data_IF_984628924081
#
_entry.id   IF_984628924081
#
_cell.length_a   1.000
_cell.length_b   1.000
_cell.length_c   1.000
_cell.angle_alpha   90.00
_cell.angle_beta   90.00
_cell.angle_gamma   90.00
#
_symmetry.space_group_name_H-M   'P 1'
#
loop_
_entity.id
_entity.type
_entity.pdbx_description
1 polymer ?
#
# COMPACT_ATOMS: atom_id res chain seq x y z
N UNK A 1 17.48 10.39 2.64
CA UNK A 1 17.76 9.54 0.90
C UNK A 1 16.99 10.07 0.10
N UNK A 2 17.60 11.07 -0.92
CA UNK A 2 16.77 11.17 -2.30
C UNK A 2 16.26 10.00 -3.14
N UNK A 3 15.16 9.18 -2.81
CA UNK A 3 15.52 8.06 -3.44
C UNK A 3 14.17 7.92 -4.56
N UNK A 4 14.08 7.85 -5.52
CA UNK A 4 12.84 7.90 -6.70
C UNK A 4 12.34 6.96 -6.60
N UNK A 5 10.76 7.12 -6.25
CA UNK A 5 9.76 5.60 -5.89
C UNK A 5 9.57 5.44 -7.55
N UNK A 6 8.36 4.29 -7.78
CA UNK A 6 8.07 3.76 -8.93
C UNK A 6 6.82 4.51 -9.10
N UNK A 7 6.44 5.24 -9.65
CA UNK A 7 5.34 6.16 -10.54
C UNK A 7 4.35 5.33 -10.70
N UNK A 8 4.32 4.33 -10.85
CA UNK A 8 2.92 3.13 -10.72
C UNK A 8 3.08 2.11 -9.68
N UNK A 9 3.17 2.67 -8.05
CA UNK A 9 3.09 2.20 -7.09
C UNK A 9 2.03 2.97 -6.46
N UNK A 10 1.57 2.83 -5.64
CA UNK A 10 0.22 3.85 -4.96
C UNK A 10 0.62 3.48 -3.40
N UNK A 11 0.32 4.10 -2.07
CA UNK A 11 0.85 3.76 -0.71
C UNK A 11 -0.80 4.85 -0.25
N UNK A 12 -1.43 4.08 0.49
CA UNK A 12 -2.28 4.49 1.87
C UNK A 12 -2.33 4.10 3.29
N UNK A 13 -2.83 5.05 3.76
CA UNK A 13 -3.10 4.29 5.76
C UNK A 13 -3.06 5.11 6.49
N UNK A 14 -3.29 5.21 7.68
CA UNK A 14 -3.17 5.81 8.35
C UNK A 14 -1.72 5.75 9.31
N UNK A 15 -0.83 7.01 9.70
CA UNK A 15 0.15 6.55 10.87
C UNK A 15 -0.01 7.21 12.24
N UNK A 16 -0.24 5.94 12.92
CA UNK A 16 0.11 6.56 14.81
C UNK A 16 1.46 6.86 14.91
N UNK A 17 1.72 7.83 16.20
CA UNK A 17 2.69 8.12 16.52
C UNK A 17 3.85 6.94 17.20
N UNK A 18 3.51 5.47 17.36
CA UNK A 18 3.93 4.82 17.75
C UNK A 18 4.52 4.67 16.30
N UNK A 19 4.63 4.68 15.38
CA UNK A 19 4.84 4.36 13.80
C UNK A 19 4.17 2.53 13.43
N UNK A 20 3.14 2.59 13.84
CA UNK A 20 1.64 1.55 13.79
C UNK A 20 0.94 2.33 12.57
N UNK A 21 0.71 1.38 11.36
CA UNK A 21 -0.09 1.76 9.99
C UNK A 21 -1.47 1.40 10.59
N UNK A 22 -2.28 1.77 10.06
CA UNK A 22 -3.92 1.65 10.57
C UNK A 22 -4.48 2.01 9.61
N UNK A 23 -5.72 0.93 9.19
CA UNK A 23 -6.84 0.58 8.37
C UNK A 23 -7.59 1.75 8.33
N UNK A 24 -7.58 2.07 6.39
CA UNK A 24 -8.87 3.52 6.20
C UNK A 24 -9.67 2.96 5.84
N UNK A 25 -10.70 3.39 5.55
CA UNK A 25 -12.56 2.95 5.23
C UNK A 25 -12.01 2.88 3.81
N UNK A 26 -12.67 1.75 3.26
CA UNK A 26 -13.10 1.60 1.23
C UNK A 26 -11.43 1.42 0.95
N UNK A 27 -10.70 0.71 1.58
CA UNK A 27 -9.57 0.36 1.31
C UNK A 27 -9.82 -0.79 -0.06
N UNK A 28 -10.40 -1.91 0.03
CA UNK A 28 -10.72 -2.73 -1.43
C UNK A 28 -11.21 -1.43 -2.80
N UNK A 29 -11.78 -1.08 -2.58
CA UNK A 29 -12.63 0.11 -3.70
C UNK A 29 -11.29 1.08 -4.30
N UNK A 30 -10.58 1.13 -3.08
CA UNK A 30 -8.99 2.03 -3.97
C UNK A 30 -8.06 1.29 -4.87
N UNK A 31 -7.82 0.09 -4.02
CA UNK A 31 -7.31 -0.89 -4.33
C UNK A 31 -7.53 -1.58 -6.40
N UNK A 32 -9.05 -1.30 -6.06
CA UNK A 32 -9.78 -1.81 -7.70
C UNK A 32 -9.73 -0.87 -8.94
N UNK A 33 -9.80 0.57 -7.81
CA UNK A 33 -9.66 1.32 -8.76
C UNK A 33 -8.41 2.21 -9.40
N UNK A 34 -7.09 1.38 -8.23
CA UNK A 34 -6.24 2.02 -8.87
C UNK A 34 -5.39 0.83 -9.88
N UNK A 35 -6.00 -0.22 -9.47
CA UNK A 35 -5.93 -1.61 -10.98
C UNK A 35 -6.53 -1.14 -12.16
N UNK A 36 -7.43 -0.40 -12.23
CA UNK A 36 -8.09 -0.50 -13.56
C UNK A 36 -7.23 1.22 -13.68
N UNK A 37 -6.17 1.81 -13.18
CA UNK A 37 -5.62 2.86 -13.56
C UNK A 37 -4.08 2.86 -14.21
N UNK A 38 -4.20 1.42 -13.96
CA UNK A 38 -2.51 0.65 -14.21
C UNK A 38 -1.56 1.05 -13.10
N UNK A 39 -2.01 1.43 -11.88
CA UNK A 39 -0.93 0.98 -10.79
C UNK A 39 -0.77 -0.38 -10.77
N UNK A 40 0.48 -0.67 -10.61
CA UNK A 40 0.48 -2.03 -10.52
C UNK A 40 1.42 -3.10 -8.98
N UNK A 41 1.53 -2.16 -8.14
CA UNK A 41 1.95 -2.12 -6.75
C UNK A 41 0.71 -1.46 -5.64
N UNK A 42 0.90 -1.66 -4.48
CA UNK A 42 0.25 -1.19 -3.57
C UNK A 42 1.13 -1.16 -2.30
N UNK A 43 1.26 -0.64 -1.51
CA UNK A 43 1.94 -0.75 0.02
C UNK A 43 0.30 -0.42 1.27
N UNK A 44 -0.06 -0.94 1.88
CA UNK A 44 -1.38 -0.93 2.54
C UNK A 44 -1.43 -1.63 3.67
N UNK A 45 -2.06 -1.03 4.66
CA UNK A 45 -2.37 -1.66 5.92
C UNK A 45 -2.31 -2.71 6.15
N UNK A 46 -1.87 -4.08 6.58
CA UNK A 46 -2.00 -5.11 7.11
C UNK A 46 -3.67 -5.93 7.32
N UNK A 47 -4.06 -4.75 7.68
CA UNK A 47 -5.79 -4.45 7.75
C UNK A 47 -6.76 -4.13 6.67
N UNK A 48 -6.14 -3.69 5.88
CA UNK A 48 -6.85 -3.84 4.59
C UNK A 48 -7.05 -4.65 3.78
N UNK A 49 -5.93 -6.20 4.23
CA UNK A 49 -5.35 -6.79 3.08
C UNK A 49 -6.71 -7.43 2.17
N UNK A 50 -6.91 -7.08 0.92
CA UNK A 50 -7.65 -8.07 -0.03
C UNK A 50 -7.76 -9.80 0.53
N UNK A 51 -9.04 -10.02 0.74
CA UNK A 51 -9.18 -11.50 0.88
C UNK A 51 -8.86 -12.20 -0.45
N UNK A 52 -9.10 -11.62 -1.54
CA UNK A 52 -9.23 -12.59 -3.03
C UNK A 52 -8.05 -11.37 -3.79
N UNK A 53 -7.37 -12.07 -4.52
CA UNK A 53 -6.48 -11.30 -5.53
C UNK A 53 -7.06 -10.19 -6.76
N UNK A 54 -5.95 -9.36 -6.67
CA UNK A 54 -6.44 -8.38 -7.65
C UNK A 54 -5.77 -8.36 -8.49
N UNK A 55 -5.96 -8.64 -9.84
CA UNK A 55 -5.15 -8.56 -10.99
C UNK A 55 -4.22 -7.73 -11.30
N UNK A 56 -3.28 -8.14 -12.06
CA UNK A 56 -2.28 -6.74 -12.33
C UNK A 56 -1.86 -6.17 -10.92
N UNK A 57 -1.97 -6.29 -9.79
CA UNK A 57 -1.78 -5.61 -8.71
C UNK A 57 -0.92 -6.50 -7.39
N UNK A 58 0.30 -6.10 -7.43
CA UNK A 58 0.82 -6.48 -6.31
C UNK A 58 0.50 -5.96 -4.84
N UNK A 59 -0.03 -6.24 -4.21
CA UNK A 59 -0.20 -6.17 -2.83
C UNK A 59 0.78 -6.04 -1.62
N UNK A 60 1.11 -5.57 -1.20
CA UNK A 60 2.36 -4.83 -0.07
C UNK A 60 1.63 -4.80 1.40
N UNK A 61 1.39 -5.97 2.44
CA UNK A 61 0.43 -5.18 3.43
C UNK A 61 1.45 -5.10 4.54
N UNK A 62 1.40 -4.43 5.57
CA UNK A 62 2.19 -3.75 6.59
C UNK A 62 1.59 -3.17 7.84
N UNK A 63 2.06 -3.83 8.86
CA UNK A 63 2.23 -3.45 10.21
C UNK A 63 2.70 -1.99 10.42
N UNK A 64 3.54 -1.72 10.74
CA UNK A 64 4.91 -0.14 10.44
C UNK A 64 5.24 0.39 9.71
N UNK A 65 5.38 1.32 9.68
CA UNK A 65 6.13 2.43 8.73
C UNK A 65 7.43 2.02 8.49
N UNK A 66 8.45 1.61 9.13
CA UNK A 66 9.43 1.18 8.41
C UNK A 66 9.53 -0.16 7.59
N UNK A 67 8.57 -1.03 7.70
CA UNK A 67 8.49 -2.01 6.60
C UNK A 67 7.90 -1.56 5.30
N UNK A 68 7.01 -0.44 5.19
CA UNK A 68 6.59 0.60 4.46
C UNK A 68 7.83 1.07 3.42
N UNK A 69 8.67 1.64 4.13
CA UNK A 69 9.59 2.56 3.78
C UNK A 69 10.95 1.51 3.17
N UNK A 70 11.12 0.30 3.56
CA UNK A 70 11.82 -1.29 3.39
C UNK A 70 11.21 -1.43 1.88
N UNK A 71 10.05 -1.53 1.88
CA UNK A 71 9.16 -1.69 0.50
C UNK A 71 9.05 -0.91 -0.43
N UNK A 72 9.25 0.23 -0.17
CA UNK A 72 9.30 1.49 -1.36
C UNK A 72 10.67 1.86 -1.65
N UNK A 73 11.79 1.26 -1.20
CA UNK A 73 13.18 1.97 -1.36
C UNK A 73 13.83 0.89 -2.14
N UNK A 74 13.58 -0.37 -2.05
CA UNK A 74 14.29 -1.30 -3.18
C UNK A 74 13.16 -1.18 -4.36
#
# INVERSE_FOLDING_TARGET
KNIALDSKSLVFGEIGLAGEIRPVQRGQERLREAAKLGFHRAVIPAANKPKQRIDGMEIVAVERINEALDHLRG
#
